data_IF_184870445061
#
_entry.id   IF_184870445061
#
_cell.length_a   1.000
_cell.length_b   1.000
_cell.length_c   1.000
_cell.angle_alpha   90.00
_cell.angle_beta   90.00
_cell.angle_gamma   90.00
#
_symmetry.space_group_name_H-M   'P 1'
#
loop_
_entity.id
_entity.type
_entity.pdbx_description
1 polymer ?
#
# COMPACT_ATOMS: atom_id res chain seq x y z
N UNK A 1 3.80 -20.43 8.06
CA UNK A 1 4.87 -19.38 6.82
C UNK A 1 3.95 -18.63 6.72
N UNK A 2 5.20 -17.24 6.83
CA UNK A 2 4.09 -16.03 6.67
C UNK A 2 4.08 -15.46 5.33
N UNK A 3 2.42 -15.16 5.44
CA UNK A 3 2.10 -14.59 3.47
C UNK A 3 1.84 -13.50 3.72
N UNK A 4 2.61 -12.48 2.98
CA UNK A 4 2.27 -11.18 3.52
C UNK A 4 1.66 -10.49 1.98
N UNK A 5 0.71 -9.68 2.28
CA UNK A 5 -0.58 -9.48 1.58
C UNK A 5 -0.68 -8.24 1.41
N UNK A 6 -0.95 -7.77 -0.23
CA UNK A 6 -1.27 -6.41 -0.42
C UNK A 6 -2.41 -5.92 -0.63
N UNK A 7 -3.53 -5.54 0.08
CA UNK A 7 -4.70 -6.11 0.54
C UNK A 7 -5.98 -5.01 -0.77
N UNK A 8 -5.25 -4.06 -1.08
CA UNK A 8 -6.35 -2.74 -1.35
C UNK A 8 -7.19 -2.76 -3.00
N UNK A 9 -8.15 -2.77 -2.98
CA UNK A 9 -9.30 -2.55 -3.76
C UNK A 9 -8.34 -1.39 -4.70
N UNK A 10 -8.58 -1.82 -6.01
CA UNK A 10 -8.36 -0.57 -6.73
C UNK A 10 -6.61 -0.42 -6.78
N UNK A 11 -5.46 -1.65 -6.59
CA UNK A 11 -4.48 -1.05 -6.63
C UNK A 11 -3.46 -0.19 -7.65
N UNK A 12 -3.92 0.20 -8.76
CA UNK A 12 -3.12 0.23 -9.82
C UNK A 12 -4.15 2.07 -9.75
N UNK A 13 -4.82 2.88 -8.89
CA UNK A 13 -5.07 4.34 -8.91
C UNK A 13 -3.38 5.05 -8.59
N UNK A 14 -3.07 5.92 -9.65
CA UNK A 14 -2.18 7.12 -8.98
C UNK A 14 -2.78 7.53 -8.08
N UNK A 15 -1.31 7.83 -7.01
CA UNK A 15 -1.29 8.96 -5.88
C UNK A 15 -2.26 9.92 -5.62
N UNK A 16 -2.32 10.59 -7.61
CA UNK A 16 -3.33 11.98 -7.42
C UNK A 16 -5.30 11.73 -6.93
N UNK A 17 -5.24 10.37 -7.56
CA UNK A 17 -6.57 9.55 -8.15
C UNK A 17 -6.94 9.33 -6.65
N UNK A 18 -5.69 8.65 -5.99
CA UNK A 18 -6.30 8.39 -4.45
C UNK A 18 -6.33 9.49 -3.22
N UNK A 19 -5.33 10.50 -3.57
CA UNK A 19 -6.01 11.78 -2.99
C UNK A 19 -7.07 12.25 -2.81
N UNK A 20 -7.96 12.42 -4.17
CA UNK A 20 -9.16 12.43 -4.53
C UNK A 20 -10.42 11.79 -3.91
N UNK A 21 -9.82 10.36 -3.59
CA UNK A 21 -10.79 9.59 -2.80
C UNK A 21 -10.69 9.17 -1.83
N UNK A 22 -9.55 10.21 -1.14
CA UNK A 22 -9.10 9.40 0.57
C UNK A 22 -10.32 10.42 1.72
N UNK A 23 -11.46 11.22 1.26
CA UNK A 23 -12.62 11.67 2.32
C UNK A 23 -13.74 11.03 1.90
N UNK A 24 -13.76 9.86 0.41
CA UNK A 24 -15.04 9.03 0.53
C UNK A 24 -14.92 7.66 0.61
N UNK A 25 -13.25 7.02 0.85
CA UNK A 25 -13.55 5.75 1.05
C UNK A 25 -12.50 5.31 1.79
N UNK A 26 -12.44 4.32 3.01
CA UNK A 26 -11.43 3.80 3.93
C UNK A 26 -10.43 3.31 3.20
N UNK A 27 -10.60 2.58 1.52
CA UNK A 27 -9.44 2.16 1.18
C UNK A 27 -8.71 2.71 0.53
N UNK A 28 -9.18 4.27 0.03
CA UNK A 28 -8.35 5.10 -0.54
C UNK A 28 -7.29 6.08 0.96
N UNK A 29 -7.88 5.71 2.04
CA UNK A 29 -7.12 6.58 3.37
C UNK A 29 -5.62 5.04 3.52
N UNK A 30 -6.32 3.90 3.19
CA UNK A 30 -5.04 2.53 3.74
C UNK A 30 -3.99 2.93 2.60
N UNK A 31 -4.43 2.90 1.27
CA UNK A 31 -3.29 2.32 0.29
C UNK A 31 -1.90 3.02 0.39
N UNK A 32 -1.80 4.82 0.90
CA UNK A 32 -0.81 4.85 0.58
C UNK A 32 0.12 4.51 2.04
N UNK A 33 -0.38 4.13 2.73
CA UNK A 33 0.17 3.30 3.68
C UNK A 33 0.47 2.13 3.17
N UNK A 34 0.14 1.11 2.56
CA UNK A 34 0.31 -0.56 2.51
C UNK A 34 1.01 -0.30 0.83
N UNK A 35 0.63 0.59 0.00
CA UNK A 35 1.75 0.99 -0.89
C UNK A 35 3.08 1.50 -0.73
N UNK A 36 3.33 2.56 0.14
CA UNK A 36 4.20 3.02 0.82
C UNK A 36 5.35 2.07 1.42
N UNK A 37 4.83 0.82 2.20
CA UNK A 37 5.39 0.04 3.04
C UNK A 37 5.75 -1.15 1.76
N UNK A 38 4.85 -1.23 1.23
CA UNK A 38 5.82 -2.12 -0.26
C UNK A 38 7.00 -1.61 -1.48
N UNK A 39 6.60 -0.53 -1.46
CA UNK A 39 7.74 0.79 -2.07
C UNK A 39 9.49 0.77 -1.53
N UNK A 40 9.24 0.69 0.36
CA UNK A 40 10.29 0.87 1.05
C UNK A 40 11.06 -0.25 0.73
N UNK A 41 10.51 -1.80 0.98
CA UNK A 41 10.68 -3.22 0.94
C UNK A 41 11.47 -3.15 -0.74
N UNK A 42 10.92 -2.30 -1.69
CA UNK A 42 11.38 -2.90 -3.01
C UNK A 42 12.85 -1.93 -2.97
N UNK A 43 13.15 -0.76 -3.06
CA UNK A 43 14.14 0.78 -2.27
C UNK A 43 15.24 -0.53 -1.74
N UNK A 44 15.22 -0.85 -0.14
CA UNK A 44 15.95 -1.90 0.03
C UNK A 44 16.76 -2.63 -0.46
N UNK A 45 15.75 -3.33 -1.18
CA UNK A 45 16.53 -5.06 -1.63
C UNK A 45 17.31 -4.05 -2.65
N UNK A 46 16.83 -2.99 -3.99
CA UNK A 46 17.70 -2.87 -4.81
C UNK A 46 19.12 -2.16 -4.15
N UNK A 47 18.63 -1.15 -3.20
CA UNK A 47 20.34 -0.71 -2.94
C UNK A 47 20.94 -1.53 -2.28
N UNK A 48 20.65 -2.80 -1.63
CA UNK A 48 21.86 -3.98 -0.65
C UNK A 48 21.98 -4.62 -1.85
N UNK A 49 21.34 -5.12 -3.05
CA UNK A 49 21.56 -5.35 -3.79
C UNK A 49 23.03 -4.85 -4.92
N UNK A 50 22.39 -3.76 -4.95
CA UNK A 50 23.77 -2.70 -6.04
C UNK A 50 25.27 -2.61 -4.97
N UNK A 51 24.69 -2.18 -3.39
CA UNK A 51 25.89 -2.26 -2.49
C UNK A 51 26.16 -3.44 -1.94
N UNK A 52 26.10 -4.81 -2.87
CA UNK A 52 26.58 -6.05 -1.82
C UNK A 52 26.07 -6.00 -0.18
N UNK A 53 25.06 -5.28 0.18
CA UNK A 53 24.79 -5.49 1.18
C UNK A 53 25.62 -4.02 2.11
N UNK A 54 25.97 -3.52 1.85
CA UNK A 54 26.92 -2.63 2.76
C UNK A 54 26.01 -1.03 2.73
N UNK A 55 25.12 -1.26 1.88
CA UNK A 55 23.94 0.12 2.29
C UNK A 55 22.56 -1.28 2.33
N UNK A 56 21.85 -0.28 2.96
CA UNK A 56 20.63 -0.05 2.87
C UNK A 56 19.30 1.26 3.00
N UNK A 57 18.20 1.20 3.07
CA UNK A 57 17.36 2.08 3.00
C UNK A 57 17.25 3.16 4.53
N UNK A 58 17.81 2.61 5.35
CA UNK A 58 17.62 3.21 6.67
C UNK A 58 18.99 4.22 6.79
N UNK A 59 19.82 3.89 5.99
CA UNK A 59 21.06 4.63 5.78
C UNK A 59 20.34 6.21 5.26
N UNK A 60 19.81 6.14 3.61
CA UNK A 60 19.36 7.41 3.19
C UNK A 60 18.16 7.63 3.96
N UNK A 61 17.55 7.34 4.65
CA UNK A 61 16.48 7.85 5.91
C UNK A 61 17.25 8.73 6.80
N UNK A 62 18.49 8.16 7.63
CA UNK A 62 18.78 8.86 8.52
C UNK A 62 19.66 9.84 7.80
N UNK A 63 20.34 9.78 6.70
CA UNK A 63 20.91 10.98 6.10
C UNK A 63 19.30 12.06 6.16
N UNK A 64 17.93 11.84 5.54
CA UNK A 64 16.99 12.83 5.14
C UNK A 64 16.73 13.32 6.63
N UNK A 65 16.92 12.64 7.68
CA UNK A 65 16.59 12.87 8.92
C UNK A 65 17.25 14.04 9.36
N UNK A 66 18.82 13.80 9.36
CA UNK A 66 19.86 14.51 9.35
C UNK A 66 19.63 15.76 8.35
N UNK A 67 19.53 16.03 7.37
CA UNK A 67 19.35 16.91 6.62
C UNK A 67 18.13 18.10 7.81
N UNK A 68 17.18 17.22 7.38
CA UNK A 68 15.98 18.10 8.32
C UNK A 68 16.36 18.74 9.68
N UNK A 69 16.85 18.60 10.20
CA UNK A 69 17.91 18.81 11.70
C UNK A 69 18.75 20.00 11.24
N UNK A 70 19.57 19.89 10.21
CA UNK A 70 20.21 21.03 9.72
C UNK A 70 20.17 21.95 9.04
N UNK A 71 18.58 22.03 8.31
CA UNK A 71 18.18 22.73 7.55
C UNK A 71 17.16 23.45 8.22
N UNK A 72 16.89 22.85 9.09
CA UNK A 72 15.58 23.56 10.16
C UNK A 72 14.18 23.57 9.44
N UNK A 73 13.89 22.49 8.59
CA UNK A 73 12.71 22.55 7.60
C UNK A 73 12.67 21.08 7.28
N UNK A 74 11.48 20.06 6.77
CA UNK A 74 10.98 19.09 6.17
C UNK A 74 12.17 18.89 4.95
N UNK A 75 12.61 17.63 4.84
CA UNK A 75 13.27 17.33 3.28
C UNK A 75 11.68 17.50 2.60
N UNK A 76 12.44 17.52 0.99
CA UNK A 76 11.59 17.67 0.03
C UNK A 76 11.35 16.33 -0.70
N UNK A 77 10.67 16.36 -1.34
CA UNK A 77 10.51 15.17 -2.35
C UNK A 77 12.23 14.75 -3.51
N UNK A 78 12.23 16.62 -3.99
CA UNK A 78 13.48 16.37 -4.77
C UNK A 78 14.63 15.95 -4.10
N UNK A 79 14.69 16.18 -2.12
CA UNK A 79 15.84 16.17 -1.91
C UNK A 79 16.05 14.51 -1.74
N UNK A 80 14.87 13.74 -1.49
CA UNK A 80 14.85 12.25 -1.10
C UNK A 80 15.16 11.79 -2.31
N UNK A 81 14.57 12.47 -3.99
CA UNK A 81 15.04 11.71 -4.95
C UNK A 81 16.41 12.07 -5.39
N UNK A 82 16.79 13.11 -5.12
CA UNK A 82 18.48 13.11 -5.48
C UNK A 82 19.36 12.24 -4.89
N UNK A 83 19.26 12.03 -3.57
CA UNK A 83 19.68 11.17 -2.75
C UNK A 83 19.44 9.26 -3.14
N UNK A 84 18.27 9.33 -3.34
CA UNK A 84 18.26 8.07 -4.20
C UNK A 84 18.54 7.88 -5.43
N UNK A 85 18.79 8.92 -6.34
CA UNK A 85 19.44 8.76 -7.61
C UNK A 85 20.92 8.66 -7.26
N UNK A 86 21.41 8.87 -5.78
CA UNK A 86 23.18 8.15 -5.53
C UNK A 86 23.06 6.58 -5.59
N UNK A 87 21.88 6.05 -5.03
CA UNK A 87 22.23 5.01 -4.23
C UNK A 87 22.11 3.94 -5.94
N UNK A 88 20.61 4.26 -6.53
CA UNK A 88 20.39 3.40 -7.57
C UNK A 88 20.66 3.82 -9.09
N UNK A 89 21.31 5.45 -9.33
CA UNK A 89 21.17 5.69 -10.17
C UNK A 89 19.97 6.31 -11.09
N UNK A 90 19.93 6.05 -12.65
CA UNK A 90 18.92 6.12 -12.96
C UNK A 90 17.55 5.64 -12.88
N UNK A 91 18.03 4.29 -12.32
CA UNK A 91 16.54 3.37 -11.67
C UNK A 91 15.84 4.13 -10.89
N UNK A 92 16.25 5.07 -10.11
CA UNK A 92 15.50 5.44 -9.01
C UNK A 92 14.61 6.29 -9.36
N UNK A 93 14.20 7.49 -10.19
CA UNK A 93 13.30 7.74 -10.98
C UNK A 93 12.20 6.99 -11.60
N UNK A 94 12.63 5.89 -12.37
CA UNK A 94 11.67 5.07 -12.54
C UNK A 94 10.81 4.10 -11.62
N UNK A 95 11.48 4.09 -10.71
CA UNK A 95 10.55 3.21 -9.29
C UNK A 95 9.94 4.22 -8.24
N UNK A 96 10.12 5.54 -8.70
CA UNK A 96 9.47 6.47 -7.90
C UNK A 96 8.34 7.25 -9.47
N UNK A 97 8.47 6.80 -9.99
CA UNK A 97 7.04 6.91 -11.18
C UNK A 97 6.16 5.85 -11.01
N UNK A 98 6.98 4.74 -11.25
CA UNK A 98 6.16 3.44 -10.70
C UNK A 98 4.99 3.53 -9.75
N UNK A 99 5.76 3.38 -8.48
CA UNK A 99 4.87 3.92 -7.47
C UNK A 99 3.96 4.86 -7.32
N UNK A 100 4.09 6.25 -8.15
CA UNK A 100 3.28 7.44 -8.01
C UNK A 100 2.27 7.17 -9.22
N UNK A 101 2.31 6.68 -10.31
CA UNK A 101 1.46 6.22 -10.76
C UNK A 101 0.47 4.98 -10.59
N UNK A 102 0.72 4.55 -9.59
CA UNK A 102 0.08 3.02 -8.93
C UNK A 102 0.20 1.83 -9.67
N UNK A 103 1.55 1.81 -10.56
CA UNK A 103 1.68 0.51 -11.09
C UNK A 103 1.92 -0.35 -9.65
N UNK A 104 1.41 -1.61 -10.36
CA UNK A 104 2.00 -3.03 -9.28
C UNK A 104 3.37 -3.00 -8.88
N UNK A 105 4.06 -3.19 -7.71
CA UNK A 105 5.57 -3.01 -6.82
C UNK A 105 5.21 -4.49 -6.32
N UNK A 106 6.01 -5.54 -6.98
CA UNK A 106 6.15 -6.64 -6.43
C UNK A 106 7.49 -6.44 -5.66
N UNK A 107 7.96 -7.07 -4.35
CA UNK A 107 8.78 -7.13 -3.52
C UNK A 107 9.72 -8.60 -4.41
N UNK A 108 11.13 -7.90 -4.49
CA UNK A 108 11.60 -9.19 -4.87
C UNK A 108 11.66 -10.14 -3.68
N UNK A 109 12.21 -11.80 -3.90
CA UNK A 109 12.26 -12.58 -3.12
C UNK A 109 12.96 -12.15 -2.10
N UNK A 110 12.85 -13.10 -0.76
CA UNK A 110 13.21 -12.51 0.47
C UNK A 110 14.01 -11.09 1.10
N UNK A 111 13.53 -10.22 -0.04
CA UNK A 111 13.48 -8.52 0.70
C UNK A 111 12.77 -8.37 2.06
N UNK A 112 11.70 -9.34 2.27
CA UNK A 112 10.99 -8.87 3.70
C UNK A 112 11.83 -9.27 4.58
N UNK A 113 11.94 -10.57 4.60
CA UNK A 113 12.71 -11.19 5.47
C UNK A 113 13.97 -12.74 5.03
N UNK A 114 14.74 -12.82 5.59
CA UNK A 114 15.28 -14.17 4.87
C UNK A 114 14.06 -15.42 4.54
N UNK A 115 14.43 -15.76 3.72
CA UNK A 115 13.26 -17.04 3.17
C UNK A 115 11.98 -16.31 3.19
N UNK A 116 11.59 -15.19 3.44
CA UNK A 116 10.03 -15.03 3.23
C UNK A 116 9.91 -14.63 1.30
N UNK A 117 8.84 -14.53 1.12
CA UNK A 117 8.40 -14.77 -0.78
C UNK A 117 6.79 -13.72 -0.70
N UNK A 118 6.45 -13.08 -1.42
CA UNK A 118 5.08 -12.26 -1.64
C UNK A 118 4.64 -13.76 -2.64
N UNK A 119 3.03 -14.10 -1.91
CA UNK A 119 2.17 -15.21 -2.86
C UNK A 119 1.21 -14.12 -3.29
N UNK A 120 0.90 -14.22 -4.60
CA UNK A 120 -0.58 -13.75 -4.65
C UNK A 120 -2.01 -14.86 -3.93
N UNK A 121 -3.01 -13.76 -3.41
CA UNK A 121 -4.36 -14.48 -2.49
C UNK A 121 -4.84 -13.21 -3.62
N UNK A 122 -6.37 -13.72 -4.02
CA UNK A 122 -6.84 -13.29 -5.01
C UNK A 122 -8.43 -13.13 -3.40
N UNK A 123 -8.75 -11.65 -3.24
CA UNK A 123 -9.57 -11.72 -2.19
C UNK A 123 -10.95 -11.10 -2.09
N UNK A 124 -12.04 -10.95 -2.34
CA UNK A 124 -12.96 -10.26 -2.52
C UNK A 124 -12.67 -8.65 -1.54
N UNK A 125 -13.19 -7.78 -2.32
CA UNK A 125 -13.38 -6.78 -1.41
C UNK A 125 -14.54 -6.90 -0.15
N UNK A 126 -13.88 -6.26 0.62
CA UNK A 126 -15.10 -5.92 2.16
C UNK A 126 -16.36 -5.16 1.54
N UNK A 127 -17.26 -5.71 1.78
CA UNK A 127 -18.56 -4.33 1.94
C UNK A 127 -18.94 -4.52 3.15
N UNK A 128 -18.67 -3.02 3.33
CA UNK A 128 -19.52 -2.42 4.75
C UNK A 128 -21.18 -2.72 5.04
N UNK A 129 -21.63 -2.48 3.80
CA UNK A 129 -23.32 -2.84 3.70
C UNK A 129 -23.76 -1.08 4.74
N UNK A 130 -23.10 -0.37 4.09
CA UNK A 130 -23.39 0.96 3.85
C UNK A 130 -22.26 2.07 3.32
N UNK A 131 -23.04 3.43 3.21
CA UNK A 131 -22.29 4.42 2.34
C UNK A 131 -20.86 4.47 3.32
N UNK A 132 -19.68 4.33 2.82
CA UNK A 132 -18.44 5.12 3.56
C UNK A 132 -18.53 5.93 3.89
N UNK A 133 -18.79 7.33 3.16
CA UNK A 133 -18.68 8.69 3.05
C UNK A 133 -19.71 8.73 4.30
N UNK A 134 -20.65 8.25 4.83
CA UNK A 134 -21.42 8.93 6.01
C UNK A 134 -21.05 9.15 6.82
N UNK A 135 -19.74 7.93 7.36
CA UNK A 135 -19.22 7.66 8.29
C UNK A 135 -17.77 8.31 8.52
N UNK A 136 -17.12 8.51 7.26
CA UNK A 136 -15.97 9.24 7.27
C UNK A 136 -16.21 10.94 7.16
N UNK A 137 -17.48 11.34 7.53
CA UNK A 137 -17.62 12.93 7.18
C UNK A 137 -18.42 13.00 8.48
N UNK A 138 -18.22 14.04 9.39
CA UNK A 138 -19.45 14.43 10.46
C UNK A 138 -20.57 14.71 9.91
N UNK A 139 -21.92 14.77 10.67
CA UNK A 139 -22.22 13.73 11.62
C UNK A 139 -21.94 12.17 11.36
N UNK A 140 -21.38 11.63 12.10
CA UNK A 140 -21.66 9.96 11.83
C UNK A 140 -22.47 9.13 11.79
N UNK A 141 -23.83 9.12 10.85
CA UNK A 141 -24.68 9.43 10.51
C UNK A 141 -24.97 7.79 9.36
N UNK A 142 -25.26 6.98 9.57
CA UNK A 142 -25.59 5.56 8.63
C UNK A 142 -26.42 5.92 7.56
N UNK A 143 -25.99 6.13 6.24
CA UNK A 143 -26.53 5.74 5.43
C UNK A 143 -26.50 5.30 4.06
N UNK A 144 -27.48 4.90 3.23
CA UNK A 144 -27.39 3.98 2.48
C UNK A 144 -27.42 2.19 2.72
N UNK A 145 -27.69 2.45 3.68
CA UNK A 145 -28.08 0.63 4.37
C UNK A 145 -28.17 -0.04 3.02
N UNK A 146 -27.68 -1.55 2.81
CA UNK A 146 -27.79 -2.43 1.97
C UNK A 146 -27.18 -3.79 2.07
N UNK A 147 -28.07 -4.44 1.65
CA UNK A 147 -27.62 -6.24 2.16
C UNK A 147 -26.31 -6.67 1.43
N UNK A 148 -25.42 -6.82 2.26
CA UNK A 148 -23.93 -7.05 1.78
C UNK A 148 -23.96 -8.29 1.25
N UNK A 149 -23.16 -9.04 0.20
CA UNK A 149 -23.00 -10.02 -0.70
C UNK A 149 -22.59 -11.43 0.39
N UNK A 150 -22.00 -10.72 2.05
CA UNK A 150 -21.36 -11.68 2.76
C UNK A 150 -22.75 -12.85 3.55
N UNK A 151 -23.66 -11.76 3.22
CA UNK A 151 -25.07 -12.05 3.68
C UNK A 151 -25.97 -12.57 3.08
N UNK A 152 -25.91 -12.28 2.25
CA UNK A 152 -26.80 -13.03 1.20
C UNK A 152 -25.70 -14.72 0.36
N UNK A 153 -24.42 -14.78 0.92
CA UNK A 153 -24.39 -16.18 0.85
C UNK A 153 -24.29 -16.52 1.97
N UNK A 154 -24.28 -16.08 3.30
CA UNK A 154 -24.32 -17.17 4.23
C UNK A 154 -26.17 -17.47 4.56
N UNK A 155 -26.94 -16.80 3.69
CA UNK A 155 -28.66 -17.52 3.68
C UNK A 155 -28.22 -18.64 2.36
N UNK A 156 -27.62 -17.88 1.67
CA UNK A 156 -27.83 -19.17 0.29
C UNK A 156 -27.09 -20.71 0.92
N UNK A 157 -26.49 -20.65 1.22
CA UNK A 157 -25.44 -21.94 2.48
C UNK A 157 -26.62 -22.03 3.33
N UNK A 158 -27.54 -21.51 4.16
CA UNK A 158 -28.16 -22.02 5.10
C UNK A 158 -29.43 -22.49 4.16
N UNK A 159 -30.02 -21.63 3.01
CA UNK A 159 -31.14 -22.19 2.24
C UNK A 159 -31.08 -23.67 1.74
N UNK A 160 -29.81 -23.72 1.37
CA UNK A 160 -29.08 -24.97 0.79
C UNK A 160 -28.88 -26.15 1.62
N UNK A 161 -28.74 -25.77 2.84
CA UNK A 161 -28.81 -27.06 3.80
C UNK A 161 -30.17 -27.31 4.94
N UNK A 162 -30.87 -26.81 4.61
CA UNK A 162 -32.46 -26.78 4.72
C UNK A 162 -32.81 -27.79 4.10
N UNK A 163 -32.57 -28.07 2.65
CA UNK A 163 -33.61 -28.34 1.88
C UNK A 163 -33.50 -29.74 1.93
N UNK A 164 -34.18 -30.43 2.47
CA UNK A 164 -34.19 -31.93 2.46
C UNK A 164 -34.24 -33.07 0.94
N UNK A 165 -33.08 -33.78 1.63
CA UNK A 165 -32.67 -34.62 -0.09
C UNK A 165 -33.96 -35.52 -0.45
#
# INVERSE_FOLDING_TARGET
>A
MPRVVATEPNPTLSNEEVNKLTWKTQNAQRLPYSRGLVFWIRLEALIRELSGGHRGIDELVLEMVQLAKTCGKPPTLAEFLGRLDQELGPVARQEYEHYNSGKLIIPPKYSLIPGAFAVRIDMEPFDLGFNEESVLQGPRIVRGLHRTRELQRLESWMEISLRPG
#
